data_IF_033558545896
#
_entry.id   IF_033558545896
#
_cell.length_a   1.000
_cell.length_b   1.000
_cell.length_c   1.000
_cell.angle_alpha   90.00
_cell.angle_beta   90.00
_cell.angle_gamma   90.00
#
_symmetry.space_group_name_H-M   'P 1'
#
loop_
_entity.id
_entity.type
_entity.pdbx_description
1 polymer ?
#
# COMPACT_ATOMS: atom_id res chain seq x y z
N UNK A 1 1.18 -26.69 -27.24
CA UNK A 1 2.55 -26.77 -26.49
C UNK A 1 3.45 -25.22 -26.58
N UNK A 2 4.05 -24.95 -27.82
CA UNK A 2 4.86 -23.33 -28.56
C UNK A 2 4.07 -22.42 -27.85
N UNK A 3 2.96 -22.43 -28.70
CA UNK A 3 1.53 -20.91 -28.49
C UNK A 3 1.31 -21.19 -27.03
N UNK A 4 1.61 -22.20 -26.23
CA UNK A 4 0.98 -22.17 -24.57
C UNK A 4 2.15 -21.44 -23.65
N UNK A 5 3.67 -22.09 -24.29
CA UNK A 5 4.57 -21.19 -23.88
C UNK A 5 4.59 -20.00 -24.19
N UNK A 6 4.58 -19.48 -24.97
CA UNK A 6 4.17 -18.15 -25.17
C UNK A 6 3.42 -17.39 -25.05
N UNK A 7 2.00 -17.85 -24.76
CA UNK A 7 1.26 -17.16 -23.73
C UNK A 7 1.33 -17.24 -22.33
N UNK A 8 1.95 -18.17 -22.14
CA UNK A 8 2.67 -18.33 -20.62
C UNK A 8 4.10 -17.32 -20.04
N UNK A 9 4.63 -16.79 -20.91
CA UNK A 9 5.75 -15.73 -20.89
C UNK A 9 5.31 -14.82 -20.56
N UNK A 10 4.22 -14.35 -22.14
CA UNK A 10 3.27 -12.67 -21.69
C UNK A 10 2.78 -12.94 -20.72
N UNK A 11 2.30 -13.82 -20.30
CA UNK A 11 1.72 -13.69 -19.06
C UNK A 11 2.32 -13.59 -17.45
N UNK A 12 3.52 -14.13 -17.52
CA UNK A 12 4.76 -13.26 -16.77
C UNK A 12 5.20 -12.19 -16.64
N UNK A 13 5.51 -11.97 -17.98
CA UNK A 13 6.39 -10.76 -18.32
C UNK A 13 4.94 -9.37 -17.73
N UNK A 14 3.74 -9.53 -18.38
CA UNK A 14 2.60 -8.67 -17.79
C UNK A 14 2.52 -8.47 -16.51
N UNK A 15 2.33 -10.05 -15.37
CA UNK A 15 2.59 -10.01 -14.13
C UNK A 15 3.61 -8.99 -13.51
N UNK A 16 5.32 -9.51 -13.99
CA UNK A 16 5.95 -8.43 -13.39
C UNK A 16 5.73 -7.08 -13.47
N UNK A 17 5.30 -6.51 -14.51
CA UNK A 17 5.21 -5.12 -15.07
C UNK A 17 4.23 -4.92 -13.96
N UNK A 18 3.24 -5.27 -13.71
CA UNK A 18 2.21 -4.74 -12.82
C UNK A 18 2.48 -4.92 -11.56
N UNK A 19 3.12 -5.87 -11.34
CA UNK A 19 4.09 -6.01 -9.98
C UNK A 19 4.98 -4.58 -9.87
N UNK A 20 5.40 -4.77 -10.30
CA UNK A 20 6.47 -2.98 -10.18
C UNK A 20 6.09 -2.10 -10.17
N UNK A 21 4.75 -2.13 -11.16
CA UNK A 21 3.85 -0.50 -10.48
C UNK A 21 3.56 -0.41 -9.27
N UNK A 22 2.83 -1.34 -9.01
CA UNK A 22 2.31 -1.63 -7.37
C UNK A 22 3.42 -1.54 -6.82
N UNK A 23 4.74 -1.88 -7.03
CA UNK A 23 5.63 -1.51 -5.54
C UNK A 23 5.94 -0.63 -5.60
N UNK A 24 6.19 0.06 -6.92
CA UNK A 24 6.80 1.33 -6.96
C UNK A 24 5.88 2.54 -6.21
N UNK A 25 4.11 2.68 -6.72
CA UNK A 25 3.20 3.53 -5.93
C UNK A 25 3.32 2.61 -4.13
N UNK A 26 3.26 1.96 -3.77
CA UNK A 26 3.47 1.38 -2.67
C UNK A 26 4.80 2.13 -1.84
N UNK A 27 5.90 2.21 -2.78
CA UNK A 27 6.95 3.11 -2.28
C UNK A 27 6.85 3.75 -1.95
N UNK A 28 6.06 5.08 -3.13
CA UNK A 28 5.89 6.70 -3.23
C UNK A 28 4.74 6.89 -1.99
N UNK A 29 3.81 6.03 -1.80
CA UNK A 29 2.89 6.39 -0.42
C UNK A 29 3.75 6.17 0.70
N UNK A 30 4.82 5.92 0.80
CA UNK A 30 5.44 5.46 2.16
C UNK A 30 5.68 7.03 2.88
N UNK A 31 5.19 7.62 4.40
CA UNK A 31 5.53 8.91 5.28
C UNK A 31 4.07 9.60 4.24
N UNK A 32 3.10 9.11 3.49
CA UNK A 32 1.59 10.00 3.55
C UNK A 32 0.60 9.58 4.61
N UNK A 33 0.10 10.34 4.76
CA UNK A 33 -1.39 10.28 5.64
C UNK A 33 -2.32 9.75 4.74
N UNK A 34 -2.72 8.31 5.13
CA UNK A 34 -3.57 7.80 4.74
C UNK A 34 -4.64 7.46 5.42
N UNK A 35 -6.46 7.20 4.54
CA UNK A 35 -7.30 6.84 5.54
C UNK A 35 -8.08 5.74 5.24
N UNK A 36 -7.79 4.90 5.99
CA UNK A 36 -8.39 3.60 6.17
C UNK A 36 -9.86 2.94 6.26
N UNK A 37 -9.88 2.22 5.54
CA UNK A 37 -11.88 1.69 6.32
C UNK A 37 -11.35 0.62 5.91
N UNK A 38 -11.95 0.26 7.50
CA UNK A 38 -11.93 -1.18 7.87
C UNK A 38 -12.89 -1.81 8.42
N UNK A 39 -13.34 -3.23 8.39
CA UNK A 39 -14.53 -4.31 8.78
C UNK A 39 -15.40 -3.10 10.11
N UNK A 40 -16.31 -3.45 10.47
CA UNK A 40 -17.71 -2.29 11.48
C UNK A 40 -17.75 -1.23 11.20
N UNK A 41 -17.40 -0.46 9.23
CA UNK A 41 -17.28 0.62 9.97
C UNK A 41 -16.41 1.56 10.76
N UNK A 42 -15.49 1.03 10.65
CA UNK A 42 -13.98 1.90 11.14
C UNK A 42 -13.59 2.56 10.25
N UNK A 43 -13.45 3.68 10.55
CA UNK A 43 -12.77 4.66 9.49
C UNK A 43 -11.23 5.16 10.67
N UNK A 44 -10.50 4.70 10.20
CA UNK A 44 -8.98 5.33 10.88
C UNK A 44 -8.21 6.40 10.10
N UNK A 45 -7.49 7.47 10.95
CA UNK A 45 -6.23 7.79 9.55
C UNK A 45 -4.98 7.72 10.24
N UNK A 46 -4.11 7.46 9.23
CA UNK A 46 -2.73 6.86 9.81
C UNK A 46 -1.48 7.39 8.87
N UNK A 47 -0.20 7.55 9.32
CA UNK A 47 0.71 7.81 8.68
C UNK A 47 1.18 6.27 7.69
N UNK A 48 1.20 5.95 6.78
CA UNK A 48 2.06 4.72 5.56
C UNK A 48 2.90 4.83 6.07
N UNK A 49 3.97 3.87 6.92
CA UNK A 49 5.50 3.66 7.26
C UNK A 49 5.82 2.55 6.29
N UNK A 50 5.29 1.45 6.57
CA UNK A 50 5.56 0.61 5.64
C UNK A 50 4.32 -0.50 5.22
N UNK A 51 4.57 -1.41 4.35
CA UNK A 51 3.75 -3.04 4.06
C UNK A 51 5.04 -3.90 3.43
N UNK A 52 4.54 -5.06 4.06
CA UNK A 52 5.29 -6.36 3.46
C UNK A 52 5.04 -6.50 2.31
N UNK A 53 6.15 -7.70 1.70
CA UNK A 53 6.17 -7.71 0.24
C UNK A 53 4.80 -8.29 -0.39
N UNK A 54 4.19 -9.06 0.40
CA UNK A 54 3.16 -10.17 0.43
C UNK A 54 1.71 -9.78 0.18
N UNK A 55 1.37 -7.95 0.85
CA UNK A 55 0.35 -7.23 1.43
C UNK A 55 -0.46 -7.77 2.31
N UNK A 56 0.31 -8.46 3.09
CA UNK A 56 -0.65 -9.00 4.50
C UNK A 56 -0.53 -8.33 5.40
N UNK A 57 0.20 -7.05 6.17
CA UNK A 57 0.39 -6.16 6.36
C UNK A 57 0.96 -4.63 5.97
N UNK A 58 0.61 -3.65 7.23
CA UNK A 58 0.64 -2.42 6.64
C UNK A 58 1.35 -1.74 8.44
N UNK A 59 2.02 -1.06 8.24
CA UNK A 59 3.28 -0.60 9.04
C UNK A 59 2.75 0.86 9.27
N UNK A 60 2.18 1.27 10.46
CA UNK A 60 1.56 2.59 10.06
C UNK A 60 2.11 3.38 11.83
N UNK A 61 2.02 5.06 11.92
CA UNK A 61 2.41 5.70 12.89
C UNK A 61 1.48 6.58 12.74
N UNK A 62 1.11 7.39 14.10
CA UNK A 62 0.08 8.61 14.41
C UNK A 62 -1.01 8.08 14.10
N UNK A 63 -1.55 7.02 14.57
CA UNK A 63 -2.78 6.12 14.10
C UNK A 63 -3.95 7.04 15.42
N UNK A 64 -4.70 7.97 14.31
CA UNK A 64 -5.53 8.22 14.99
C UNK A 64 -7.02 7.51 15.29
N UNK A 65 -7.34 7.56 16.85
CA UNK A 65 -8.47 6.39 17.23
C UNK A 65 -9.49 7.43 17.97
N UNK A 66 -10.82 6.55 18.17
CA UNK A 66 -11.51 8.01 19.46
C UNK A 66 -10.51 7.37 20.62
N UNK A 67 -9.89 6.73 21.08
CA UNK A 67 -9.49 7.13 22.68
C UNK A 67 -8.20 7.61 22.34
N UNK A 68 -7.57 8.15 21.07
CA UNK A 68 -6.22 8.85 21.20
C UNK A 68 -5.54 8.38 20.04
N UNK A 69 -4.34 9.00 20.07
CA UNK A 69 -2.83 8.91 19.31
C UNK A 69 -1.97 8.02 19.47
N UNK A 70 -1.96 6.44 18.77
CA UNK A 70 -1.38 5.53 18.71
C UNK A 70 0.17 5.78 18.08
N UNK A 71 1.66 5.91 18.40
CA UNK A 71 2.35 6.33 17.82
C UNK A 71 3.00 4.90 16.73
N UNK A 72 2.43 4.03 16.93
CA UNK A 72 2.79 3.08 16.05
C UNK A 72 1.95 1.99 16.43
N UNK A 73 1.40 1.68 14.95
CA UNK A 73 0.43 0.38 14.77
C UNK A 73 0.68 -0.63 13.56
N UNK A 74 0.39 -1.67 13.72
CA UNK A 74 0.20 -2.87 12.77
C UNK A 74 -1.21 -2.92 11.99
N UNK A 75 -1.73 -2.80 11.10
CA UNK A 75 -2.94 -3.37 10.34
C UNK A 75 -2.19 -4.90 9.78
N UNK A 76 -3.30 -6.06 9.80
CA UNK A 76 -3.60 -6.98 9.14
C UNK A 76 -4.49 -6.40 7.62
N UNK A 77 -4.35 -6.80 6.32
CA UNK A 77 -4.53 -6.77 5.21
C UNK A 77 -6.13 -7.20 5.48
N UNK A 78 -6.42 -8.33 5.87
CA UNK A 78 -7.75 -8.47 6.49
C UNK A 78 -8.57 -7.63 7.49
N UNK A 79 -7.93 -7.10 7.99
CA UNK A 79 -8.89 -6.03 8.94
C UNK A 79 -9.32 -4.68 7.97
N UNK A 80 -8.47 -4.14 6.51
CA UNK A 80 -8.51 -3.67 5.84
C UNK A 80 -9.38 -3.40 4.39
N UNK A 81 -10.13 -2.62 4.28
CA UNK A 81 -11.14 -3.34 2.79
C UNK A 81 -10.41 -2.03 1.96
N UNK A 82 -10.30 -0.87 2.21
CA UNK A 82 -9.62 0.17 1.55
C UNK A 82 -9.28 1.22 2.13
N UNK A 83 -7.90 1.39 1.52
CA UNK A 83 -7.49 3.40 2.13
C UNK A 83 -6.70 4.22 0.85
N UNK A 84 -7.21 5.40 1.39
CA UNK A 84 -6.98 6.38 0.32
C UNK A 84 -5.99 7.35 0.82
N UNK A 85 -5.12 7.94 -0.13
CA UNK A 85 -4.10 8.91 0.02
C UNK A 85 -5.05 10.07 -1.08
N UNK A 86 -5.08 11.04 -0.24
CA UNK A 86 -5.66 12.59 -0.90
C UNK A 86 -4.60 13.29 -2.00
N UNK A 87 -2.94 13.21 -1.74
CA UNK A 87 -2.41 14.11 -2.54
C UNK A 87 -1.27 12.85 -2.77
N UNK A 88 -1.37 12.37 -4.02
CA UNK A 88 -0.75 11.27 -4.90
C UNK A 88 0.67 12.25 -5.90
N UNK A 89 0.20 13.59 -5.71
CA UNK A 89 1.18 14.17 -6.35
C UNK A 89 2.72 14.87 -5.89
N UNK A 90 2.37 14.94 -4.41
CA UNK A 90 3.18 15.36 -3.20
C UNK A 90 4.07 13.70 -3.00
N UNK A 91 3.24 12.56 -3.85
CA UNK A 91 3.84 11.24 -3.48
C UNK A 91 4.50 10.86 -4.78
N UNK A 92 4.54 11.41 -5.71
CA UNK A 92 5.56 11.13 -7.30
C UNK A 92 6.46 12.93 -6.86
N UNK A 93 6.92 13.63 -6.28
CA UNK A 93 7.75 14.55 -6.54
C UNK A 93 8.89 14.01 -5.52
N UNK A 94 9.04 12.74 -4.74
CA UNK A 94 10.08 12.59 -3.93
C UNK A 94 11.22 11.82 -4.80
N UNK A 95 11.28 12.51 -6.11
CA UNK A 95 12.62 12.87 -6.63
C UNK A 95 13.98 13.53 -5.75
N UNK A 96 13.89 13.09 -4.53
CA UNK A 96 15.37 13.07 -3.99
C UNK A 96 15.36 12.38 -3.02
N UNK A 97 16.26 11.38 -2.55
CA UNK A 97 17.15 10.90 -1.70
C UNK A 97 17.72 9.49 -1.93
N UNK A 98 18.96 9.26 -2.19
CA UNK A 98 19.37 7.79 -2.23
C UNK A 98 19.66 7.44 -3.55
#
# INVERSE_FOLDING_TARGET
>A
EEKDGELAARQQAARAYLREQFLLCMKGLKDHVATFHMHENTTVTATLRSCDSDMQNFGVSELSTALGTQPAALFRAGDVISFTVKDLAAATDSRVGA
#
